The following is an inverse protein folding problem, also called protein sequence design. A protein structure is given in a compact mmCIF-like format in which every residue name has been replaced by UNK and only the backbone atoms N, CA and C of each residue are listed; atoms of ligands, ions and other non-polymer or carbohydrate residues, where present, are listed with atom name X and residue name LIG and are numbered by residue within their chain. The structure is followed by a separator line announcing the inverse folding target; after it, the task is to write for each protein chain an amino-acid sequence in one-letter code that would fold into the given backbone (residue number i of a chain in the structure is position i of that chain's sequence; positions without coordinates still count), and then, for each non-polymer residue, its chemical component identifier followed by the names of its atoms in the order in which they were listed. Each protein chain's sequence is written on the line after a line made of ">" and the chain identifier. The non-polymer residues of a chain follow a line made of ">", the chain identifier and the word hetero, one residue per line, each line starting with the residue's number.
data_IF_652740126435
#
_entry.id   IF_652740126435
#
_cell.length_a   1.000
_cell.length_b   1.000
_cell.length_c   1.000
_cell.angle_alpha   90.00
_cell.angle_beta   90.00
_cell.angle_gamma   90.00
#
_symmetry.space_group_name_H-M   'P 1'
#
loop_
_entity.id
_entity.type
_entity.pdbx_description
1 polymer ?
#
# COMPACT_ATOMS: atom_id res chain seq x y z
N UNK A 1 -2.69 31.79 20.33
CA UNK A 1 -1.62 32.71 21.06
C UNK A 1 -2.19 33.39 22.67
N UNK A 2 -1.36 33.74 23.18
CA UNK A 2 -1.79 34.31 24.83
C UNK A 2 -3.10 34.84 25.24
N UNK A 3 -3.88 35.30 23.92
CA UNK A 3 -5.49 36.49 23.96
C UNK A 3 -6.33 34.81 23.62
N UNK A 4 -5.90 33.73 23.92
CA UNK A 4 -7.12 33.23 23.53
C UNK A 4 -7.77 32.71 21.50
N UNK A 5 -6.96 33.90 20.85
CA UNK A 5 -7.22 33.46 19.34
C UNK A 5 -6.19 32.35 18.66
N UNK A 6 -7.10 31.32 17.98
CA UNK A 6 -6.25 30.03 17.22
C UNK A 6 -6.02 31.10 15.90
N UNK A 7 -4.75 30.86 15.42
CA UNK A 7 -4.66 30.96 13.82
C UNK A 7 -4.39 29.67 13.22
N UNK A 8 -5.40 29.06 12.06
CA UNK A 8 -5.18 27.52 11.71
C UNK A 8 -4.38 28.22 10.45
N UNK A 9 -3.26 27.36 9.84
CA UNK A 9 -2.79 27.97 8.39
C UNK A 9 -2.20 26.38 7.73
N UNK A 10 -2.82 26.63 6.48
CA UNK A 10 -2.34 25.55 5.36
C UNK A 10 -1.80 26.47 4.32
N UNK A 11 -0.83 26.04 4.26
CA UNK A 11 0.39 25.98 3.20
C UNK A 11 0.22 24.89 1.99
N UNK A 12 0.22 25.19 0.74
CA UNK A 12 0.55 24.49 -0.51
C UNK A 12 2.26 24.90 -0.54
N UNK A 13 2.95 23.65 -0.26
CA UNK A 13 4.51 23.83 -0.25
C UNK A 13 5.16 23.84 -1.70
N UNK A 14 4.21 23.37 -2.81
CA UNK A 14 4.28 23.44 -4.58
C UNK A 14 4.12 25.03 -4.52
N UNK A 15 3.56 25.59 -4.23
CA UNK A 15 3.12 26.81 -5.00
C UNK A 15 3.42 28.02 -3.97
N UNK A 16 3.93 28.02 -2.76
CA UNK A 16 4.21 29.05 -1.73
C UNK A 16 2.60 29.52 -1.37
N UNK A 17 1.68 29.07 -2.22
CA UNK A 17 0.13 30.09 -1.73
C UNK A 17 -0.33 29.16 -0.38
N UNK A 18 -0.75 30.54 0.93
CA UNK A 18 -0.89 29.93 2.26
C UNK A 18 -2.70 30.53 2.05
N UNK A 19 -3.30 30.08 2.92
CA UNK A 19 -4.64 30.33 3.40
C UNK A 19 -4.48 30.16 4.97
N UNK A 20 -5.03 31.34 5.54
CA UNK A 20 -5.66 31.54 6.99
C UNK A 20 -6.63 31.66 7.40
N UNK A 21 -6.79 30.98 8.52
CA UNK A 21 -8.42 31.25 9.17
C UNK A 21 -7.74 32.03 10.61
N UNK A 22 -8.32 32.82 10.62
CA UNK A 22 -8.16 33.53 12.35
C UNK A 22 -9.88 33.04 12.71
N UNK A 23 -9.44 32.31 13.76
CA UNK A 23 -10.74 31.84 15.59
C UNK A 23 -10.71 33.06 16.44
N UNK A 24 -11.27 33.92 16.23
CA UNK A 24 -10.93 35.24 17.56
C UNK A 24 -12.37 34.80 18.17
N UNK A 25 -11.99 34.42 19.56
CA UNK A 25 -13.30 34.15 20.71
C UNK A 25 -13.20 33.04 21.19
N UNK A 26 -12.74 33.19 22.73
CA UNK A 26 -11.90 31.97 23.82
C UNK A 26 -13.47 31.46 23.75
N UNK A 27 -13.23 30.29 23.67
CA UNK A 27 -14.10 29.05 23.96
C UNK A 27 -14.84 29.45 25.02
N UNK A 28 -16.75 29.40 24.83
CA UNK A 28 -17.91 30.14 25.26
C UNK A 28 -18.24 28.89 26.04
N UNK A 29 -17.42 27.33 26.12
CA UNK A 29 -17.76 26.57 26.86
C UNK A 29 -18.07 27.07 28.59
N UNK A 30 -18.89 26.92 29.11
CA UNK A 30 -19.21 26.77 30.64
C UNK A 30 -17.95 25.61 31.48
N UNK A 31 -17.96 26.01 32.45
CA UNK A 31 -17.45 24.98 32.94
C UNK A 31 -18.08 23.58 33.07
N UNK A 32 -19.33 23.62 33.67
CA UNK A 32 -20.21 22.42 33.45
C UNK A 32 -19.96 21.74 32.12
N UNK A 33 -20.05 22.35 31.23
CA UNK A 33 -19.94 21.36 29.37
C UNK A 33 -18.65 21.36 29.14
N UNK A 34 -17.56 21.68 29.76
CA UNK A 34 -16.73 21.02 30.17
C UNK A 34 -16.23 19.78 30.32
N UNK A 35 -16.99 19.57 31.68
CA UNK A 35 -17.02 18.53 32.25
C UNK A 35 -17.57 17.58 31.93
N UNK A 36 -19.24 18.17 31.48
CA UNK A 36 -19.80 17.18 30.46
C UNK A 36 -19.50 16.31 29.83
N UNK A 37 -18.49 17.01 28.39
CA UNK A 37 -17.60 16.67 27.62
C UNK A 37 -16.54 15.40 28.06
N UNK A 38 -15.65 15.99 29.06
CA UNK A 38 -15.47 14.74 29.52
C UNK A 38 -15.81 13.65 29.76
N UNK A 39 -16.99 13.76 30.71
CA UNK A 39 -17.21 12.19 31.19
C UNK A 39 -18.28 11.81 30.01
N UNK A 40 -18.47 12.76 28.69
CA UNK A 40 -18.88 11.51 27.41
C UNK A 40 -17.94 11.22 26.74
N UNK A 41 -16.23 11.90 26.14
CA UNK A 41 -15.56 11.44 25.65
C UNK A 41 -15.07 10.09 26.26
N UNK A 42 -14.86 10.21 27.53
CA UNK A 42 -14.61 8.71 28.80
C UNK A 42 -15.61 7.89 28.18
N UNK A 43 -17.09 7.81 28.52
CA UNK A 43 -18.30 6.77 27.83
C UNK A 43 -17.86 6.61 26.14
N UNK A 44 -17.30 7.17 25.92
CA UNK A 44 -17.74 6.62 24.49
C UNK A 44 -16.68 6.17 23.97
N UNK A 45 -15.32 6.82 24.45
CA UNK A 45 -14.06 6.35 24.00
C UNK A 45 -13.82 5.01 23.36
N UNK A 46 -14.26 3.71 23.58
CA UNK A 46 -14.00 2.72 22.75
C UNK A 46 -14.79 2.84 21.69
N UNK A 47 -15.86 3.14 21.46
CA UNK A 47 -16.93 3.39 20.56
C UNK A 47 -16.15 4.57 19.69
N UNK A 48 -15.56 5.50 19.63
CA UNK A 48 -14.78 6.27 19.18
C UNK A 48 -13.44 5.73 18.26
N UNK A 49 -12.81 5.04 18.94
CA UNK A 49 -11.53 4.22 19.22
C UNK A 49 -12.25 3.17 17.98
N UNK A 50 -13.24 2.36 17.81
CA UNK A 50 -13.52 1.45 16.98
C UNK A 50 -14.03 2.46 15.38
N UNK A 51 -14.88 3.24 15.64
CA UNK A 51 -15.06 4.34 14.43
C UNK A 51 -13.79 4.57 13.86
N UNK A 52 -12.96 4.84 14.58
CA UNK A 52 -11.55 5.58 14.03
C UNK A 52 -10.82 4.24 13.36
N UNK A 53 -10.88 3.02 13.84
CA UNK A 53 -10.08 1.69 13.62
C UNK A 53 -10.43 1.64 12.26
N UNK A 54 -11.92 1.75 11.64
CA UNK A 54 -12.56 1.24 10.85
C UNK A 54 -12.28 2.72 9.40
N UNK A 55 -12.24 3.84 9.88
CA UNK A 55 -12.19 4.88 9.42
C UNK A 55 -10.44 4.62 8.53
N UNK A 56 -9.81 4.28 9.50
CA UNK A 56 -8.01 4.08 9.11
C UNK A 56 -8.28 2.99 8.13
N UNK A 57 -8.63 1.85 8.74
CA UNK A 57 -8.76 0.70 7.96
C UNK A 57 -9.12 0.55 6.00
N UNK A 58 -10.84 1.52 6.34
CA UNK A 58 -10.67 2.52 4.58
C UNK A 58 -9.68 3.17 4.03
N UNK A 59 -9.37 3.76 4.93
CA UNK A 59 -8.15 4.87 3.62
C UNK A 59 -7.02 4.02 3.65
N UNK A 60 -6.23 3.25 4.41
CA UNK A 60 -5.46 1.97 4.18
C UNK A 60 -6.27 1.10 2.93
N UNK A 61 -7.08 1.01 3.02
CA UNK A 61 -7.42 -0.22 1.53
C UNK A 61 -7.19 1.05 0.09
N UNK A 62 -7.97 2.29 0.34
CA UNK A 62 -8.18 3.03 -0.67
C UNK A 62 -6.54 3.18 -1.29
N UNK A 63 -5.86 3.52 -0.25
CA UNK A 63 -4.16 3.84 -0.30
C UNK A 63 -3.36 2.41 -1.08
N UNK A 64 -4.13 1.62 -0.72
CA UNK A 64 -3.66 0.19 -0.70
C UNK A 64 -3.98 -0.08 -2.89
N UNK A 65 -5.45 0.20 -2.64
CA UNK A 65 -5.92 -0.20 -4.09
C UNK A 65 -5.24 0.27 -4.96
N UNK A 66 -4.67 2.03 -4.83
CA UNK A 66 -4.47 2.82 -5.80
C UNK A 66 -2.82 2.34 -6.08
N UNK A 67 -2.01 2.21 -5.07
CA UNK A 67 -0.81 1.72 -4.97
C UNK A 67 -0.48 0.69 -6.24
N UNK A 68 -1.50 -0.22 -6.15
CA UNK A 68 -1.53 -1.65 -6.72
C UNK A 68 -2.03 -1.49 -7.93
N UNK A 69 -2.63 -0.42 -8.43
CA UNK A 69 -3.17 -0.01 -9.45
C UNK A 69 -2.14 0.34 -10.52
N UNK A 70 -1.18 1.31 -9.92
CA UNK A 70 -0.38 1.81 -9.94
C UNK A 70 1.15 0.90 -10.08
N UNK A 71 1.39 -0.10 -9.92
CA UNK A 71 2.42 -1.34 -9.82
C UNK A 71 2.03 -1.73 -10.79
N UNK A 72 0.69 -2.07 -11.17
CA UNK A 72 0.13 -3.08 -12.62
C UNK A 72 0.52 -2.24 -14.08
N UNK A 73 -0.06 -1.17 -13.61
CA UNK A 73 0.47 -0.22 -15.08
C UNK A 73 1.98 -0.30 -15.14
N UNK A 74 2.87 -0.15 -14.57
CA UNK A 74 4.24 0.14 -14.14
C UNK A 74 4.61 -1.39 -14.52
N UNK A 75 4.23 -2.65 -14.12
CA UNK A 75 4.82 -3.35 -14.81
C UNK A 75 4.20 -4.30 -16.37
N UNK A 76 3.23 -3.20 -16.73
CA UNK A 76 2.63 -3.53 -18.23
C UNK A 76 2.63 -5.03 -18.65
N UNK A 77 3.76 -5.14 -20.15
CA UNK A 77 3.58 -6.83 -20.41
C UNK A 77 4.75 -8.10 -19.68
N UNK A 78 4.71 -7.69 -18.34
CA UNK A 78 5.77 -8.23 -17.59
C UNK A 78 4.79 -9.52 -17.04
N UNK A 79 3.66 -9.27 -16.63
CA UNK A 79 2.53 -10.33 -16.10
C UNK A 79 1.79 -10.52 -16.93
N UNK A 80 0.89 -11.98 -17.36
CA UNK A 80 0.32 -12.71 -17.75
C UNK A 80 -1.11 -11.32 -17.76
N UNK A 81 -1.69 -11.73 -19.32
CA UNK A 81 -3.56 -11.38 -18.89
C UNK A 81 -4.27 -11.32 -17.93
N UNK A 82 -4.13 -12.97 -17.52
CA UNK A 82 -4.91 -13.67 -16.91
C UNK A 82 -4.72 -13.11 -15.14
N UNK A 83 -3.25 -12.93 -14.77
CA UNK A 83 -2.75 -12.25 -13.74
C UNK A 83 -3.58 -11.07 -13.59
N UNK A 84 -3.16 -10.38 -14.56
CA UNK A 84 -3.77 -8.83 -14.41
C UNK A 84 -5.03 -8.71 -14.04
N UNK A 85 -5.48 -9.14 -15.04
CA UNK A 85 -7.06 -9.46 -14.62
C UNK A 85 -7.62 -9.79 -13.55
N UNK A 86 -7.07 -10.73 -13.00
CA UNK A 86 -7.43 -11.45 -11.61
C UNK A 86 -7.52 -10.38 -10.69
N UNK A 87 -6.19 -9.52 -10.74
CA UNK A 87 -5.60 -8.57 -9.76
C UNK A 87 -6.81 -6.93 -9.61
N UNK A 88 -6.91 -6.54 -11.21
CA UNK A 88 -7.49 -5.76 -11.54
C UNK A 88 -9.54 -5.89 -11.00
N UNK A 89 -9.78 -7.19 -11.22
CA UNK A 89 -10.91 -7.94 -10.57
C UNK A 89 -11.20 -7.56 -8.87
N UNK A 90 -10.17 -7.67 -7.98
CA UNK A 90 -10.07 -8.01 -7.29
C UNK A 90 -9.85 -6.52 -6.26
N UNK A 91 -8.73 -5.93 -7.09
CA UNK A 91 -8.80 -4.71 -6.39
C UNK A 91 -10.16 -3.54 -6.91
N UNK A 92 -11.20 -3.63 -7.63
CA UNK A 92 -12.64 -3.15 -7.98
C UNK A 92 -13.48 -4.00 -6.85
N UNK A 93 -13.36 -4.87 -6.43
CA UNK A 93 -14.22 -5.89 -5.16
C UNK A 93 -13.76 -4.96 -3.77
N UNK A 94 -12.25 -4.96 -3.61
CA UNK A 94 -11.57 -4.37 -2.51
C UNK A 94 -12.78 -2.88 -2.64
N UNK A 95 -12.77 -2.01 -3.72
CA UNK A 95 -12.80 -0.55 -3.35
C UNK A 95 -14.78 -0.94 -3.57
N UNK A 96 -15.35 -1.43 -4.10
CA UNK A 96 -16.77 -1.79 -3.99
C UNK A 96 -17.13 -2.03 -2.09
N UNK A 97 -16.46 -2.89 -1.05
CA UNK A 97 -16.52 -2.96 -0.01
C UNK A 97 -16.37 -2.00 0.70
N UNK A 98 -15.23 -1.26 0.08
CA UNK A 98 -14.71 0.13 0.84
C UNK A 98 -16.52 1.24 0.62
N UNK A 99 -16.95 1.44 -0.50
CA UNK A 99 -18.24 2.26 -0.73
C UNK A 99 -18.93 1.21 -0.05
N UNK A 100 -18.94 0.37 0.15
CA UNK A 100 -20.48 -0.29 0.74
C UNK A 100 -20.31 -0.24 2.25
N UNK A 101 -19.38 0.19 3.12
CA UNK A 101 -18.99 0.38 4.36
C UNK A 101 -19.23 -0.92 4.66
N UNK A 102 -18.46 -2.38 3.83
CA UNK A 102 -18.50 -3.39 4.82
C UNK A 102 -17.45 -3.21 6.18
N UNK A 103 -17.91 -4.11 7.02
CA UNK A 103 -17.10 -4.42 8.30
C UNK A 103 -15.42 -4.78 8.06
N UNK A 104 -14.63 -3.91 8.69
CA UNK A 104 -13.61 -3.75 9.25
C UNK A 104 -12.69 -5.52 8.98
N UNK A 105 -13.03 -6.38 8.95
CA UNK A 105 -12.75 -7.66 8.84
C UNK A 105 -12.63 -8.25 7.38
N UNK A 106 -13.69 -7.69 6.92
CA UNK A 106 -14.00 -7.84 5.40
C UNK A 106 -13.17 -7.41 4.58
N UNK A 107 -12.91 -5.85 4.55
CA UNK A 107 -11.79 -5.31 4.10
C UNK A 107 -10.51 -5.88 4.49
N UNK A 108 -10.37 -6.07 5.57
CA UNK A 108 -8.51 -6.73 6.00
C UNK A 108 -8.83 -8.03 5.00
N UNK A 109 -9.26 -8.85 5.13
CA UNK A 109 -9.63 -10.49 4.50
C UNK A 109 -9.23 -9.77 2.91
N UNK A 110 -9.61 -8.89 2.24
CA UNK A 110 -9.64 -8.77 0.78
C UNK A 110 -8.09 -7.90 0.67
N UNK A 111 -8.14 -7.49 1.19
CA UNK A 111 -6.51 -6.61 1.40
C UNK A 111 -5.40 -7.69 1.78
N UNK A 112 -5.79 -8.68 2.47
CA UNK A 112 -4.55 -9.82 2.54
C UNK A 112 -4.74 -10.99 0.99
N UNK A 113 -5.68 -10.85 1.08
CA UNK A 113 -5.91 -11.73 -0.42
C UNK A 113 -5.47 -11.31 -1.46
N UNK A 114 -5.59 -9.58 -1.59
CA UNK A 114 -4.47 -8.74 -2.68
C UNK A 114 -2.74 -9.28 -2.40
N UNK A 115 -2.67 -8.85 -1.53
CA UNK A 115 -1.21 -9.15 -1.03
C UNK A 115 -0.36 -10.08 -1.54
N UNK A 116 -1.33 -11.49 -1.24
CA UNK A 116 -1.30 -13.14 -1.20
C UNK A 116 -0.59 -12.83 -2.91
N UNK A 117 -2.05 -12.10 -3.61
CA UNK A 117 -1.54 -12.52 -5.14
C UNK A 117 -0.52 -11.59 -5.66
N UNK A 118 -0.09 -10.32 -4.82
CA UNK A 118 0.35 -9.41 -5.48
C UNK A 118 2.23 -10.19 -5.40
N UNK A 119 2.01 -11.01 -4.65
CA UNK A 119 3.75 -11.49 -3.63
C UNK A 119 3.93 -12.73 -4.93
N UNK A 120 2.70 -13.24 -5.29
CA UNK A 120 2.76 -14.88 -6.28
C UNK A 120 3.50 -14.07 -7.59
N UNK A 121 2.93 -12.96 -8.05
CA UNK A 121 2.80 -12.58 -9.35
C UNK A 121 4.78 -11.93 -9.09
N UNK A 122 4.94 -11.26 -8.00
CA UNK A 122 6.33 -10.85 -7.60
C UNK A 122 7.50 -11.93 -8.01
N UNK A 123 7.17 -12.93 -7.20
CA UNK A 123 7.54 -14.47 -7.48
C UNK A 123 7.78 -14.89 -8.83
N UNK A 124 6.46 -14.93 -9.53
CA UNK A 124 7.33 -15.14 -10.86
C UNK A 124 7.39 -14.62 -11.82
N UNK A 125 7.51 -12.99 -11.49
CA UNK A 125 8.38 -11.92 -12.33
C UNK A 125 9.62 -12.00 -12.26
N UNK A 126 9.99 -12.74 -11.02
CA UNK A 126 11.18 -12.84 -10.56
C UNK A 126 12.15 -13.93 -10.45
N UNK A 127 11.59 -15.28 -11.13
CA UNK A 127 11.72 -16.25 -12.29
C UNK A 127 11.99 -16.25 -13.26
N UNK A 128 10.95 -15.43 -14.16
CA UNK A 128 11.26 -15.57 -15.60
C UNK A 128 12.34 -14.22 -15.35
N UNK A 129 12.66 -13.32 -14.72
CA UNK A 129 13.87 -12.56 -15.04
C UNK A 129 15.24 -13.10 -14.43
N UNK A 130 15.13 -14.12 -13.78
CA UNK A 130 16.18 -14.95 -13.46
C UNK A 130 16.46 -15.65 -14.89
N UNK A 131 16.10 -15.93 -15.28
CA UNK A 131 15.87 -17.27 -16.31
C UNK A 131 16.06 -16.50 -17.95
N UNK A 132 15.35 -15.14 -18.51
CA UNK A 132 16.24 -14.42 -19.26
C UNK A 132 17.52 -14.31 -19.57
N UNK A 133 18.53 -14.68 -18.56
CA UNK A 133 19.47 -13.90 -18.57
C UNK A 133 20.53 -15.14 -18.88
N UNK A 134 20.11 -16.07 -19.67
CA UNK A 134 20.78 -17.14 -19.85
C UNK A 134 20.30 -17.73 -21.58
N UNK A 135 19.91 -16.97 -21.87
CA UNK A 135 19.17 -17.46 -23.32
C UNK A 135 19.76 -16.31 -24.51
N UNK A 136 20.76 -15.82 -24.86
CA UNK A 136 21.35 -14.81 -25.82
C UNK A 136 23.15 -15.49 -26.15
N UNK A 137 23.40 -16.58 -26.67
CA UNK A 137 24.32 -16.53 -27.79
C UNK A 137 23.65 -18.21 -28.72
N UNK A 138 23.17 -18.08 -29.63
CA UNK A 138 22.90 -19.46 -30.54
C UNK A 138 23.59 -18.68 -32.51
N UNK A 139 24.47 -19.46 -32.44
CA UNK A 139 25.05 -19.16 -33.82
C UNK A 139 26.44 -19.08 -34.14
N UNK A 140 27.29 -19.59 -34.95
CA UNK A 140 27.31 -20.97 -35.55
C UNK A 140 29.16 -21.43 -35.42
N UNK A 141 29.04 -22.76 -35.84
CA UNK A 141 30.47 -22.92 -36.22
C UNK A 141 31.40 -22.55 -36.67
N UNK A 142 32.54 -22.97 -36.29
CA UNK A 142 34.01 -23.42 -37.10
C UNK A 142 35.45 -23.52 -36.24
N UNK A 143 35.62 -24.99 -35.61
CA UNK A 143 37.70 -25.36 -35.72
C UNK A 143 38.19 -24.62 -34.90
N UNK A 144 39.17 -25.14 -33.95
CA UNK A 144 39.99 -25.27 -33.59
C UNK A 144 41.11 -24.71 -32.47
N UNK A 145 41.53 -26.16 -31.48
CA UNK A 145 42.42 -25.35 -30.78
C UNK A 145 42.43 -24.78 -29.10
N UNK A 146 42.92 -25.77 -28.60
CA UNK A 146 43.42 -25.60 -27.10
C UNK A 146 42.96 -26.10 -25.55
N UNK A 147 43.47 -26.98 -24.90
CA UNK A 147 42.35 -27.09 -23.51
C UNK A 147 43.36 -26.48 -22.44
N UNK A 148 42.61 -25.41 -21.89
CA UNK A 148 43.45 -25.26 -20.23
C UNK A 148 42.08 -24.52 -19.50
N UNK A 149 42.13 -25.08 -18.76
CA UNK A 149 41.52 -24.72 -16.83
C UNK A 149 40.95 -23.73 -16.66
N UNK A 150 39.68 -23.41 -15.65
CA UNK A 150 39.10 -22.04 -15.41
C UNK A 150 38.03 -22.16 -15.02
N UNK A 151 37.55 -23.09 -13.79
CA UNK A 151 36.71 -22.76 -12.35
C UNK A 151 35.28 -22.70 -13.17
N UNK A 152 34.69 -24.05 -12.88
CA UNK A 152 33.20 -24.08 -12.71
C UNK A 152 33.16 -24.17 -10.70
N UNK A 153 32.25 -22.76 -10.98
CA UNK A 153 31.68 -23.16 -9.58
C UNK A 153 30.23 -24.21 -9.48
N UNK A 154 30.35 -24.88 -9.04
CA UNK A 154 29.25 -25.74 -8.86
C UNK A 154 28.62 -25.69 -7.54
N UNK A 155 27.28 -25.92 -7.33
CA UNK A 155 26.26 -25.53 -6.52
C UNK A 155 26.24 -26.08 -4.69
N UNK A 156 25.74 -25.54 -4.04
CA UNK A 156 25.24 -26.48 -2.68
C UNK A 156 24.63 -25.92 -2.18
N UNK A 157 22.84 -25.55 -1.74
CA UNK A 157 22.14 -25.08 -0.98
C UNK A 157 21.61 -26.71 -0.56
N UNK A 158 22.11 -27.63 0.46
CA UNK A 158 21.21 -28.23 1.20
C UNK A 158 20.36 -27.86 1.69
N UNK A 159 18.61 -28.47 1.65
CA UNK A 159 17.73 -28.49 2.23
C UNK A 159 18.15 -29.24 3.72
N UNK A 160 17.80 -29.04 4.92
CA UNK A 160 17.63 -30.00 5.88
C UNK A 160 16.09 -29.38 7.18
N UNK A 161 15.47 -30.27 6.82
CA UNK A 161 14.20 -30.35 7.70
C UNK A 161 13.22 -29.77 8.47
#
# INVERSE_FOLDING_TARGET
>A
DANGILTVHAKDLGTGKEQKVTVTGASTLSKEEIDEMIKKAEQFAEEDRRIKEEADTRNQAESFAYSLEKTLKDLGDKISQDEKSKIEKGISELRDLVKKNAGKSEIEAKMNELKQLSYKISEEIYKTSSTGASSGTSASSSSDQGPQEGEVIDADFKKEN
#
